data_IF_244114273044
#
_entry.id   IF_244114273044
#
_cell.length_a   1.000
_cell.length_b   1.000
_cell.length_c   1.000
_cell.angle_alpha   90.00
_cell.angle_beta   90.00
_cell.angle_gamma   90.00
#
_symmetry.space_group_name_H-M   'P 1'
#
loop_
_entity.id
_entity.type
_entity.pdbx_description
1 polymer ?
#
# COMPACT_ATOMS: atom_id res chain seq x y z
N UNK A 1 5.77 9.97 5.40
CA UNK A 1 4.30 10.38 4.32
C UNK A 1 3.47 9.95 4.50
N UNK A 2 2.02 10.71 4.75
CA UNK A 2 1.27 10.16 4.60
C UNK A 2 0.49 9.98 3.07
N UNK A 3 0.37 8.84 2.85
CA UNK A 3 -0.60 8.43 1.31
C UNK A 3 -1.81 8.95 2.09
N UNK A 4 -2.42 9.03 2.75
CA UNK A 4 -3.71 8.70 3.32
C UNK A 4 -4.34 10.10 4.06
N UNK A 5 -5.07 10.66 3.95
CA UNK A 5 -5.78 11.80 4.22
C UNK A 5 -6.15 11.39 5.60
N UNK A 6 -5.47 11.87 7.15
CA UNK A 6 -5.82 11.32 7.96
C UNK A 6 -7.52 11.64 9.11
N UNK A 7 -8.13 12.40 8.85
CA UNK A 7 -8.97 13.05 8.67
C UNK A 7 -10.60 11.99 8.10
N UNK A 8 -9.98 11.81 6.53
CA UNK A 8 -11.01 10.43 6.24
C UNK A 8 -10.94 9.10 6.75
N UNK A 9 -9.62 8.93 7.12
CA UNK A 9 -9.24 7.45 7.97
C UNK A 9 -9.85 7.78 8.97
N UNK A 10 -9.85 8.48 10.13
CA UNK A 10 -10.68 8.78 11.28
C UNK A 10 -12.04 8.70 11.03
N UNK A 11 -12.74 9.18 10.69
CA UNK A 11 -13.94 9.48 9.87
C UNK A 11 -14.46 7.71 9.41
N UNK A 12 -13.80 6.83 8.62
CA UNK A 12 -14.08 5.57 8.02
C UNK A 12 -14.09 4.42 8.84
N UNK A 13 -13.20 4.70 10.30
CA UNK A 13 -13.71 4.04 11.48
C UNK A 13 -14.73 4.01 12.49
N UNK A 14 -15.11 4.91 12.09
CA UNK A 14 -17.07 5.52 13.18
C UNK A 14 -17.84 4.66 12.36
N UNK A 15 -17.11 4.28 10.87
CA UNK A 15 -18.35 3.05 10.73
C UNK A 15 -18.41 1.86 9.43
N UNK A 16 -19.20 1.19 9.58
CA UNK A 16 -18.80 -0.12 8.57
C UNK A 16 -17.90 0.05 7.07
N UNK A 17 -16.93 -0.41 7.50
CA UNK A 17 -15.23 -0.17 6.13
C UNK A 17 -16.29 -0.67 4.66
N UNK A 18 -15.82 -0.42 3.60
CA UNK A 18 -16.20 -0.66 2.75
C UNK A 18 -14.62 -1.80 3.02
N UNK A 19 -14.71 -2.77 1.65
CA UNK A 19 -13.61 -3.71 1.25
C UNK A 19 -12.43 -3.32 0.78
N UNK A 20 -12.10 -1.62 0.28
CA UNK A 20 -11.35 -0.71 0.19
C UNK A 20 -10.58 -0.84 1.23
N UNK A 21 -11.13 -0.15 2.13
CA UNK A 21 -10.55 0.59 3.04
C UNK A 21 -9.97 -0.47 4.06
N UNK A 22 -10.71 -1.40 4.29
CA UNK A 22 -10.30 -2.66 4.88
C UNK A 22 -8.81 -3.08 4.49
N UNK A 23 -8.87 -2.93 2.66
CA UNK A 23 -7.71 -3.42 2.50
C UNK A 23 -6.69 -2.50 2.54
N UNK A 24 -6.42 -1.24 2.82
CA UNK A 24 -5.93 -0.41 3.09
C UNK A 24 -5.54 0.00 4.32
N UNK A 25 -6.67 -0.45 5.75
CA UNK A 25 -6.02 -0.57 6.84
C UNK A 25 -5.25 -1.64 7.27
N UNK A 26 -5.63 -3.28 6.89
CA UNK A 26 -4.47 -4.32 6.66
C UNK A 26 -3.16 -3.69 6.34
N UNK A 27 -3.32 -3.35 5.26
CA UNK A 27 -1.67 -3.10 4.59
C UNK A 27 -1.19 -2.37 4.95
N UNK A 28 -1.52 -0.88 6.00
CA UNK A 28 -1.14 0.01 6.82
C UNK A 28 -0.58 -0.59 8.08
N UNK A 29 -1.46 -1.59 8.69
CA UNK A 29 -0.51 -2.29 9.65
C UNK A 29 0.11 -3.83 9.53
N UNK A 30 -0.31 -4.52 8.45
CA UNK A 30 1.27 -4.71 8.27
C UNK A 30 2.36 -4.14 7.75
N UNK A 31 2.26 -3.25 7.10
CA UNK A 31 3.44 -2.53 7.16
C UNK A 31 4.10 -1.83 8.44
N UNK A 32 3.62 -1.53 9.20
CA UNK A 32 3.78 -0.93 10.27
C UNK A 32 4.57 -2.03 11.11
N UNK A 33 3.61 -3.14 11.16
CA UNK A 33 4.28 -4.25 12.15
C UNK A 33 5.83 -4.96 11.44
N UNK A 34 6.00 -5.26 10.02
CA UNK A 34 7.04 -5.53 9.82
C UNK A 34 8.19 -4.40 9.69
N UNK A 35 7.81 -3.19 9.60
CA UNK A 35 9.06 -2.24 10.02
C UNK A 35 9.30 -1.87 11.52
N UNK A 36 8.31 -2.10 12.35
CA UNK A 36 8.96 -2.40 13.63
C UNK A 36 9.60 -3.73 14.67
N UNK A 37 9.11 -4.78 12.91
CA UNK A 37 10.23 -6.24 13.41
C UNK A 37 11.53 -6.27 13.44
N UNK A 38 11.91 -6.45 15.02
CA UNK A 38 13.49 -5.96 15.25
C UNK A 38 13.62 -4.20 15.81
N UNK A 39 13.41 -3.49 15.65
CA UNK A 39 13.40 -2.10 15.85
C UNK A 39 13.01 -1.48 17.61
N UNK A 40 11.50 -2.36 18.13
CA UNK A 40 11.10 -1.69 19.16
C UNK A 40 11.02 -2.60 20.08
N UNK A 41 11.09 -2.47 21.52
CA UNK A 41 11.28 -3.32 22.68
C UNK A 41 10.36 -2.93 23.50
N UNK A 42 10.18 -1.37 23.56
CA UNK A 42 9.02 -1.27 24.71
C UNK A 42 7.72 -0.85 24.63
N UNK A 43 7.06 -1.24 23.14
CA UNK A 43 5.45 -0.83 23.22
C UNK A 43 5.19 -1.96 23.83
N UNK A 44 4.01 -1.98 24.14
CA UNK A 44 2.82 -2.98 24.43
C UNK A 44 2.50 -3.79 23.12
N UNK A 45 2.57 -4.89 23.06
CA UNK A 45 2.70 -5.25 21.14
C UNK A 45 2.30 -6.57 21.08
N UNK A 46 2.36 -7.05 20.21
CA UNK A 46 2.32 -8.38 20.32
C UNK A 46 3.36 -8.97 20.50
N UNK A 47 3.93 -10.73 20.86
CA UNK A 47 4.97 -11.02 21.16
C UNK A 47 5.61 -11.33 20.00
N UNK A 48 4.99 -11.02 18.86
CA UNK A 48 5.91 -11.06 17.76
C UNK A 48 5.79 -10.05 16.40
N UNK A 49 6.30 -9.20 16.22
CA UNK A 49 6.06 -7.81 15.26
C UNK A 49 5.93 -8.41 13.39
N UNK A 50 6.55 -9.57 13.46
CA UNK A 50 6.64 -10.72 12.26
C UNK A 50 5.46 -11.21 12.19
N UNK A 51 5.17 -12.04 12.97
CA UNK A 51 3.91 -12.80 12.97
C UNK A 51 2.73 -11.87 13.21
N UNK A 52 2.77 -10.74 13.54
CA UNK A 52 1.30 -9.39 13.14
C UNK A 52 1.97 -9.18 11.77
N UNK A 53 2.68 -8.78 11.26
CA UNK A 53 3.18 -8.47 9.86
C UNK A 53 2.67 -9.37 9.04
N UNK A 54 2.95 -10.55 8.78
CA UNK A 54 2.30 -11.64 8.27
C UNK A 54 0.55 -12.10 8.14
N UNK A 55 -0.09 -11.56 9.81
CA UNK A 55 -1.15 -11.89 9.57
C UNK A 55 -1.85 -10.94 9.15
N UNK A 56 -1.40 -9.47 8.98
CA UNK A 56 -2.23 -8.69 8.49
C UNK A 56 -1.54 -8.95 6.83
N UNK A 57 -0.58 -9.50 6.47
CA UNK A 57 -0.89 -9.26 5.10
C UNK A 57 -2.01 -10.37 4.31
N UNK A 58 -2.44 -11.81 5.19
CA UNK A 58 -2.65 -12.84 5.15
C UNK A 58 -4.45 -12.54 4.88
N UNK A 59 -4.47 -11.11 5.96
CA UNK A 59 -6.10 -10.52 5.99
C UNK A 59 -6.10 -9.84 4.55
N UNK A 60 -5.06 -9.03 4.26
CA UNK A 60 -5.48 -8.05 3.25
C UNK A 60 -5.38 -8.85 1.88
N UNK A 61 -4.90 -10.22 1.63
CA UNK A 61 -5.25 -10.93 0.39
C UNK A 61 -6.09 -11.79 0.66
N UNK A 62 -6.87 -11.77 1.51
CA UNK A 62 -8.16 -12.59 2.04
C UNK A 62 -9.19 -11.73 1.33
N UNK A 63 -9.21 -10.66 2.17
CA UNK A 63 -10.02 -9.30 1.59
C UNK A 63 -10.19 -9.06 -0.18
N UNK A 64 -8.81 -9.26 -0.87
CA UNK A 64 -8.88 -8.91 -2.10
C UNK A 64 -9.48 -9.89 -3.03
N UNK A 65 -9.60 -11.18 -2.32
CA UNK A 65 -10.25 -12.64 -2.66
C UNK A 65 -11.49 -12.58 -2.60
N UNK A 66 -12.24 -11.50 -1.62
CA UNK A 66 -13.48 -11.42 -1.58
C UNK A 66 -14.52 -10.41 -2.04
N UNK A 67 -14.08 -9.98 -3.27
CA UNK A 67 -14.00 -9.15 -3.72
C UNK A 67 -13.56 -8.74 -5.49
N UNK A 68 -14.28 -8.38 -6.87
CA UNK A 68 -13.24 -8.04 -7.57
C UNK A 68 -12.65 -6.78 -6.78
N UNK A 69 -10.91 -7.22 -6.98
CA UNK A 69 -10.17 -6.41 -6.62
C UNK A 69 -9.67 -5.60 -7.83
N UNK A 70 -9.81 -6.09 -9.28
CA UNK A 70 -8.91 -5.90 -10.38
C UNK A 70 -9.94 -4.66 -10.91
N UNK A 71 -11.12 -5.03 -10.88
CA UNK A 71 -11.87 -3.62 -11.28
C UNK A 71 -12.09 -2.57 -10.43
N UNK A 72 -11.46 -2.53 -8.85
CA UNK A 72 -11.02 -1.66 -7.51
C UNK A 72 -10.76 -0.42 -8.38
N UNK A 73 -11.62 0.69 -8.61
CA UNK A 73 -11.00 1.92 -9.23
C UNK A 73 -10.86 3.31 -7.52
N UNK A 74 -10.16 2.27 -6.58
CA UNK A 74 -9.96 3.47 -5.78
C UNK A 74 -8.82 3.81 -5.59
N UNK A 75 -8.61 4.73 -4.46
CA UNK A 75 -6.96 5.30 -4.43
C UNK A 75 -6.55 3.73 -3.37
N UNK A 76 -7.65 3.83 -2.44
CA UNK A 76 -7.05 2.67 -1.15
C UNK A 76 -6.71 1.83 -1.52
N UNK A 77 -6.87 1.27 -2.92
CA UNK A 77 -6.57 -0.05 -3.56
C UNK A 77 -5.01 0.45 -4.20
N UNK A 78 -4.51 1.17 -4.25
CA UNK A 78 -3.63 1.62 -5.38
C UNK A 78 -2.52 1.90 -4.04
N UNK A 79 -3.19 2.25 -2.84
CA UNK A 79 -2.16 2.75 -1.83
C UNK A 79 -1.97 1.42 -1.07
N UNK A 80 -3.05 0.10 -1.33
CA UNK A 80 -2.82 -0.84 -0.31
C UNK A 80 -2.08 -1.86 -0.97
N UNK A 81 -1.86 -2.09 -2.39
CA UNK A 81 -1.20 -2.83 -2.86
C UNK A 81 0.96 -2.17 -2.95
N UNK A 82 1.07 -1.23 -2.71
CA UNK A 82 2.29 -0.35 -2.39
C UNK A 82 2.82 -0.55 -1.04
N UNK A 83 1.57 -0.73 -0.03
CA UNK A 83 2.00 -1.26 1.25
C UNK A 83 1.96 -2.54 1.21
N UNK A 84 1.82 -3.58 0.64
CA UNK A 84 1.99 -4.66 0.73
C UNK A 84 3.53 -5.23 0.13
N UNK A 85 3.29 -4.17 -1.28
CA UNK A 85 4.73 -4.60 -1.64
C UNK A 85 6.06 -3.72 -0.67
N UNK A 86 5.82 -3.34 -0.05
CA UNK A 86 6.84 -2.75 0.67
C UNK A 86 6.97 -3.49 2.32
N UNK A 87 6.11 -4.43 2.65
CA UNK A 87 5.42 -5.00 3.56
C UNK A 87 6.51 -6.46 3.45
N UNK A 88 6.03 -7.23 2.05
CA UNK A 88 7.20 -7.93 1.37
C UNK A 88 8.43 -7.29 1.50
N UNK A 89 8.88 -6.53 0.76
CA UNK A 89 10.42 -6.21 1.20
C UNK A 89 11.17 -5.91 2.41
N UNK A 90 10.66 -5.50 3.25
CA UNK A 90 10.99 -6.00 4.66
C UNK A 90 11.51 -7.35 5.33
N UNK A 91 10.27 -8.22 4.69
CA UNK A 91 10.19 -9.32 4.67
C UNK A 91 11.27 -10.47 4.18
N UNK A 92 12.06 -9.82 3.23
CA UNK A 92 13.51 -10.40 2.68
C UNK A 92 12.21 -11.17 1.35
N UNK A 93 11.02 -10.81 0.70
CA UNK A 93 9.92 -11.63 0.02
C UNK A 93 10.04 -10.76 -1.62
N UNK A 94 11.37 -10.36 -2.10
CA UNK A 94 11.82 -9.82 -2.99
C UNK A 94 11.13 -9.43 -4.32
N UNK A 95 10.38 -11.41 -4.87
CA UNK A 95 10.05 -11.13 -6.00
C UNK A 95 8.18 -11.00 -6.03
N UNK A 96 8.03 -11.11 -4.10
CA UNK A 96 6.37 -10.57 -4.06
C UNK A 96 6.34 -8.93 -3.90
N UNK A 97 7.44 -8.74 -3.28
CA UNK A 97 7.55 -7.09 -3.21
C UNK A 97 6.90 -6.28 -4.94
N UNK A 98 8.43 -6.60 -5.82
CA UNK A 98 8.41 -6.33 -7.17
C UNK A 98 6.86 -6.13 -7.63
N UNK A 99 6.15 -8.14 -7.68
CA UNK A 99 4.50 -8.17 -8.13
C UNK A 99 3.73 -7.33 -7.56
N UNK A 100 3.81 -7.21 -6.27
CA UNK A 100 2.42 -5.53 -6.05
C UNK A 100 3.27 -4.29 -6.29
N UNK A 101 4.52 -3.78 -6.24
CA UNK A 101 4.94 -2.52 -7.23
C UNK A 101 4.06 -2.28 -8.27
N UNK A 102 4.43 -3.37 -9.17
CA UNK A 102 4.09 -3.18 -10.41
C UNK A 102 2.33 -3.34 -10.46
N UNK A 103 1.79 -4.21 -9.48
CA UNK A 103 0.52 -4.00 -9.24
C UNK A 103 -0.35 -2.99 -8.50
N UNK A 104 0.50 -2.02 -8.06
CA UNK A 104 0.03 -0.47 -8.01
C UNK A 104 0.25 0.53 -8.76
N UNK A 105 1.37 0.26 -9.61
CA UNK A 105 1.24 1.21 -10.76
C UNK A 105 0.68 1.27 -11.97
N UNK A 106 -0.01 -0.49 -12.25
CA UNK A 106 -0.49 -0.33 -13.13
C UNK A 106 -2.03 0.45 -12.81
N UNK A 107 -2.52 0.01 -11.89
CA UNK A 107 -3.75 0.61 -11.00
C UNK A 107 -3.59 1.70 -11.32
N UNK A 108 -2.37 2.65 -10.27
CA UNK A 108 -2.62 4.45 -10.64
C UNK A 108 -2.20 5.06 -11.86
N UNK A 109 -1.65 4.37 -13.14
CA UNK A 109 -1.90 4.51 -14.81
C UNK A 109 -3.50 4.24 -14.74
N UNK A 110 -4.12 3.18 -14.74
CA UNK A 110 -5.12 3.19 -14.97
C UNK A 110 -6.61 3.82 -14.49
N UNK A 111 -5.99 4.66 -13.25
CA UNK A 111 -7.11 5.70 -12.74
C UNK A 111 -6.13 6.78 -13.19
N UNK A 112 -5.24 7.38 -13.79
CA UNK A 112 -4.60 8.43 -14.84
C UNK A 112 -4.15 9.28 -14.19
N UNK A 113 -3.72 8.55 -12.79
CA UNK A 113 -2.68 9.35 -12.02
C UNK A 113 -1.05 9.93 -12.60
N UNK A 114 -0.97 9.64 -13.96
CA UNK A 114 0.23 9.95 -14.34
C UNK A 114 -0.07 11.25 -15.51
N UNK A 115 -1.30 11.81 -15.81
CA UNK A 115 -1.68 12.20 -15.98
C UNK A 115 -2.68 13.84 -15.23
N UNK A 116 -1.74 14.78 -15.39
CA UNK A 116 -2.45 16.11 -14.59
C UNK A 116 -3.30 16.46 -14.98
N UNK A 117 -4.03 16.37 -16.10
CA UNK A 117 -5.68 16.75 -16.29
C UNK A 117 -6.43 16.03 -15.66
N UNK A 118 -5.97 14.50 -15.33
CA UNK A 118 -7.21 13.84 -14.34
C UNK A 118 -7.35 14.44 -13.42
N UNK A 119 -6.34 15.60 -12.44
CA UNK A 119 -6.51 16.16 -11.46
C UNK A 119 -7.93 17.71 -11.44
N UNK A 120 -8.06 17.87 -12.55
CA UNK A 120 -8.87 19.45 -12.38
C UNK A 120 -10.57 18.97 -11.69
N UNK A 121 -10.99 18.18 -11.59
CA UNK A 121 -12.45 18.12 -11.29
C UNK A 121 -11.79 17.87 -9.45
N UNK A 122 -10.79 17.44 -9.34
CA UNK A 122 -10.67 16.86 -7.80
C UNK A 122 -10.44 18.39 -6.45
N UNK A 123 -10.72 17.35 -5.25
CA UNK A 123 -10.21 18.60 -4.54
C UNK A 123 -8.90 18.85 -4.28
N UNK A 124 -8.44 19.75 -3.78
CA UNK A 124 -7.02 19.73 -3.76
C UNK A 124 -6.35 18.52 -2.89
N UNK A 125 -7.21 18.16 -1.70
CA UNK A 125 -6.62 17.51 -0.86
C UNK A 125 -6.24 15.82 -1.27
N UNK A 126 -7.63 15.65 -2.43
CA UNK A 126 -7.23 14.47 -3.05
C UNK A 126 -6.70 14.38 -4.33
N UNK A 127 -6.54 15.92 -5.25
CA UNK A 127 -5.32 16.01 -5.83
C UNK A 127 -3.90 15.38 -5.84
N UNK A 128 -3.67 16.30 -4.49
CA UNK A 128 -2.26 16.06 -4.07
C UNK A 128 -2.26 14.69 -3.39
N UNK A 129 -2.93 13.79 -3.10
CA UNK A 129 -2.68 12.66 -2.53
C UNK A 129 -2.33 11.12 -4.01
N UNK A 130 -3.39 11.83 -5.15
CA UNK A 130 -2.59 10.63 -6.44
C UNK A 130 -1.88 11.37 -7.03
N UNK A 131 -1.33 12.42 -6.77
CA UNK A 131 -0.10 13.02 -7.64
C UNK A 131 0.95 12.52 -6.59
N UNK A 132 1.27 12.37 -4.97
CA UNK A 132 1.88 12.08 -4.36
C UNK A 132 2.05 10.43 -4.20
N UNK A 133 1.09 10.06 -4.29
CA UNK A 133 1.02 8.33 -4.39
C UNK A 133 1.54 8.01 -6.10
N UNK A 134 1.23 8.65 -6.98
CA UNK A 134 2.26 8.67 -8.37
C UNK A 134 3.36 8.49 -8.35
N UNK A 135 4.27 9.33 -7.57
CA UNK A 135 5.16 10.17 -7.13
C UNK A 135 6.24 9.13 -6.65
N UNK A 136 5.84 8.21 -5.82
CA UNK A 136 6.17 7.29 -4.97
C UNK A 136 6.23 5.77 -5.31
N UNK A 137 5.34 5.74 -5.89
CA UNK A 137 5.20 4.69 -7.08
C UNK A 137 6.59 4.53 -8.04
N UNK A 138 6.63 5.38 -8.71
CA UNK A 138 7.45 5.90 -9.70
C UNK A 138 8.76 5.73 -9.02
N UNK A 139 9.15 6.84 -8.39
CA UNK A 139 10.37 6.76 -8.07
C UNK A 139 11.00 5.09 -7.15
N UNK A 140 10.48 4.57 -6.78
CA UNK A 140 10.36 3.13 -5.89
C UNK A 140 10.69 2.34 -7.03
N UNK A 141 9.68 2.13 -8.40
CA UNK A 141 10.17 1.22 -9.22
C UNK A 141 10.94 1.55 -9.64
N UNK A 142 12.01 2.62 -10.15
CA UNK A 142 13.35 3.25 -10.31
C UNK A 142 14.46 2.70 -9.13
N UNK A 143 14.04 3.24 -8.23
CA UNK A 143 14.85 2.44 -6.87
C UNK A 143 15.21 0.91 -7.10
N UNK A 144 14.23 0.07 -7.02
CA UNK A 144 13.98 -1.56 -7.08
C UNK A 144 15.19 -1.77 -8.68
N UNK A 145 15.13 -1.09 -9.85
CA UNK A 145 15.64 -1.31 -10.96
C UNK A 145 16.89 -1.10 -10.76
N UNK A 146 17.39 -0.36 -9.90
CA UNK A 146 18.76 -0.38 -9.64
C UNK A 146 19.46 -1.04 -8.66
N UNK A 147 18.56 -1.54 -7.35
CA UNK A 147 19.09 -2.27 -6.36
C UNK A 147 19.81 -3.58 -6.54
N UNK A 148 20.96 -4.22 -6.54
CA UNK A 148 21.31 -5.04 -6.94
C UNK A 148 21.14 -6.47 -6.33
N UNK A 149 20.37 -5.90 -5.54
CA UNK A 149 19.23 -7.44 -4.63
C UNK A 149 17.99 -7.86 -5.63
N UNK A 150 17.55 -7.51 -6.69
CA UNK A 150 16.70 -7.46 -7.19
C UNK A 150 16.88 -7.68 -8.71
N UNK A 151 18.60 -7.53 -9.24
CA UNK A 151 18.35 -7.57 -10.64
C UNK A 151 18.31 -8.71 -11.39
N UNK A 152 17.90 -9.92 -10.82
CA UNK A 152 17.09 -10.98 -11.17
C UNK A 152 15.40 -11.19 -11.57
N UNK A 153 14.80 -9.90 -10.63
CA UNK A 153 13.22 -10.14 -11.16
C UNK A 153 13.22 -9.75 -12.13
N UNK A 154 12.22 -10.04 -13.06
CA UNK A 154 11.50 -10.15 -14.54
C UNK A 154 11.79 -8.19 -15.03
#
# INVERSE_FOLDING_TARGET
>A
MPLVYMPALRESISRPLEMDEKNLIYSLCALTSTHMSGKIIVAPGPQSWDTAGRFFLDQCISVRQSYDFVEDKSLSAVISSYFVSTAFFELNQNRKSWYYLREALTMGQDLGFHDESSYVDLSPEEALCHRRTFWILYVTERYVSFDPSTKNLP
#
